data_IF_418937588251
#
_entry.id   IF_418937588251
#
_cell.length_a   1.000
_cell.length_b   1.000
_cell.length_c   1.000
_cell.angle_alpha   90.00
_cell.angle_beta   90.00
_cell.angle_gamma   90.00
#
_symmetry.space_group_name_H-M   'P 1'
#
loop_
_entity.id
_entity.type
_entity.pdbx_description
1 polymer ?
#
# COMPACT_ATOMS: atom_id res chain seq x y z
N UNK A 1 18.97 -44.25 -29.44
CA UNK A 1 18.32 -44.60 -28.30
C UNK A 1 18.47 -43.38 -27.46
N UNK A 2 17.70 -42.74 -26.75
CA UNK A 2 17.74 -42.21 -25.63
C UNK A 2 18.59 -40.62 -25.73
N UNK A 3 17.97 -39.24 -25.91
CA UNK A 3 16.95 -38.77 -25.45
C UNK A 3 17.58 -37.44 -24.23
N UNK A 4 17.63 -36.52 -24.67
CA UNK A 4 17.73 -34.63 -24.55
C UNK A 4 16.95 -34.85 -22.60
N UNK A 5 17.58 -34.16 -21.95
CA UNK A 5 17.44 -33.26 -20.93
C UNK A 5 17.76 -31.99 -20.96
N UNK A 6 16.62 -31.01 -20.89
CA UNK A 6 17.28 -29.53 -21.04
C UNK A 6 16.36 -28.90 -19.85
N UNK A 7 17.41 -27.91 -19.01
CA UNK A 7 16.62 -27.01 -18.49
C UNK A 7 15.48 -26.94 -17.40
N UNK A 8 15.89 -26.60 -16.21
CA UNK A 8 15.26 -25.67 -15.55
C UNK A 8 15.63 -25.04 -13.76
N UNK A 9 15.84 -23.90 -13.88
CA UNK A 9 16.54 -23.13 -12.34
C UNK A 9 16.54 -21.66 -12.68
N UNK A 10 15.36 -21.52 -12.91
CA UNK A 10 14.75 -19.85 -13.11
C UNK A 10 13.64 -19.90 -13.00
N UNK A 11 13.15 -20.21 -11.57
CA UNK A 11 11.06 -20.00 -11.26
C UNK A 11 11.23 -20.43 -9.69
N UNK A 12 11.88 -19.22 -8.92
CA UNK A 12 11.66 -18.96 -7.48
C UNK A 12 10.76 -17.37 -7.03
N UNK A 13 9.76 -17.75 -8.45
CA UNK A 13 9.11 -16.28 -8.13
C UNK A 13 7.49 -16.26 -9.11
N UNK A 14 7.44 -17.65 -9.20
CA UNK A 14 5.95 -17.33 -9.85
C UNK A 14 5.34 -19.12 -9.89
N UNK A 15 4.76 -18.82 -8.55
CA UNK A 15 4.04 -20.21 -8.50
C UNK A 15 2.61 -20.00 -7.59
N UNK A 16 1.83 -19.58 -8.34
CA UNK A 16 0.22 -20.09 -8.04
C UNK A 16 -0.99 -19.74 -8.84
N UNK A 17 -0.60 -20.78 -9.61
CA UNK A 17 -1.91 -20.40 -10.65
C UNK A 17 -2.03 -22.32 -10.66
N UNK A 18 -3.11 -22.88 -9.78
CA UNK A 18 -4.07 -24.06 -9.68
C UNK A 18 -5.40 -23.48 -9.62
N UNK A 19 -6.03 -24.53 -10.64
CA UNK A 19 -6.90 -23.85 -10.63
C UNK A 19 -8.25 -24.30 -9.81
N UNK A 20 -8.24 -23.83 -8.59
CA UNK A 20 -9.64 -24.52 -7.49
C UNK A 20 -10.54 -23.03 -7.42
N UNK A 21 -12.02 -22.77 -7.81
CA UNK A 21 -12.15 -21.52 -7.80
C UNK A 21 -11.57 -19.80 -7.24
N UNK A 22 -10.31 -19.87 -7.98
CA UNK A 22 -9.33 -18.92 -8.02
C UNK A 22 -9.65 -17.70 -7.00
N UNK A 23 -9.04 -17.31 -6.26
CA UNK A 23 -9.21 -15.87 -5.94
C UNK A 23 -9.50 -14.75 -6.89
N UNK A 24 -10.99 -14.16 -6.01
CA UNK A 24 -11.24 -12.73 -7.34
C UNK A 24 -9.87 -12.19 -7.65
N UNK A 25 -9.97 -11.54 -9.02
CA UNK A 25 -8.74 -11.33 -9.03
C UNK A 25 -8.55 -10.04 -8.18
N UNK A 26 -9.48 -9.33 -7.76
CA UNK A 26 -9.08 -8.42 -6.13
C UNK A 26 -8.60 -8.78 -5.02
N UNK A 27 -8.89 -10.28 -4.92
CA UNK A 27 -7.69 -10.87 -3.62
C UNK A 27 -6.31 -11.07 -4.21
N UNK A 28 -6.11 -11.59 -5.90
CA UNK A 28 -4.73 -11.79 -6.04
C UNK A 28 -3.94 -10.31 -5.67
N UNK A 29 -4.69 -9.38 -6.56
CA UNK A 29 -3.79 -7.70 -5.79
C UNK A 29 -3.63 -7.38 -4.38
N UNK A 30 -4.33 -8.06 -3.54
CA UNK A 30 -4.54 -7.51 -2.45
C UNK A 30 -3.08 -8.57 -1.56
N UNK A 31 -2.83 -9.83 -2.07
CA UNK A 31 -2.13 -10.31 -1.58
C UNK A 31 -0.60 -9.82 -2.10
N UNK A 32 -0.01 -9.45 -3.41
CA UNK A 32 0.92 -8.50 -3.91
C UNK A 32 1.12 -7.63 -3.19
N UNK A 33 0.56 -6.28 -2.29
CA UNK A 33 0.53 -6.01 -1.83
C UNK A 33 0.23 -6.02 0.15
N UNK A 34 0.43 -7.38 0.08
CA UNK A 34 0.10 -7.67 1.81
C UNK A 34 1.69 -7.36 2.65
N UNK A 35 1.45 -6.35 3.52
CA UNK A 35 2.60 -6.01 4.67
C UNK A 35 3.22 -7.59 5.07
N UNK A 36 4.72 -7.25 5.27
CA UNK A 36 5.26 -8.41 5.68
C UNK A 36 4.85 -8.34 7.07
N UNK A 37 4.97 -9.99 7.97
CA UNK A 37 4.56 -9.99 9.11
C UNK A 37 5.41 -9.12 10.19
N UNK A 38 6.94 -8.72 9.69
CA UNK A 38 7.80 -7.84 10.50
C UNK A 38 7.16 -6.44 10.31
N UNK A 39 6.55 -5.61 9.08
CA UNK A 39 6.25 -4.59 9.57
C UNK A 39 4.62 -4.36 10.36
N UNK A 40 3.84 -5.90 10.24
CA UNK A 40 2.58 -5.46 10.80
C UNK A 40 3.10 -5.56 12.43
N UNK A 41 4.53 -6.25 12.78
CA UNK A 41 4.21 -6.87 14.62
C UNK A 41 5.05 -5.53 14.85
N UNK A 42 6.03 -5.05 14.07
CA UNK A 42 6.07 -2.92 14.48
C UNK A 42 5.17 -2.45 14.72
N UNK A 43 4.07 -2.22 13.84
CA UNK A 43 3.12 -1.34 13.71
C UNK A 43 2.61 -1.35 14.82
N UNK A 44 1.67 -3.19 14.93
CA UNK A 44 0.62 -3.47 16.21
C UNK A 44 1.26 -3.75 17.77
N UNK A 45 3.43 -3.54 17.83
CA UNK A 45 3.35 -4.06 18.77
C UNK A 45 3.40 -2.13 19.29
N UNK A 46 3.90 -1.53 18.40
CA UNK A 46 3.69 -0.07 19.09
C UNK A 46 3.03 0.69 19.94
N UNK A 47 3.64 1.89 20.77
CA UNK A 47 3.18 2.32 21.62
C UNK A 47 1.52 3.48 20.58
N UNK A 48 2.04 3.76 19.55
CA UNK A 48 1.85 4.62 19.27
C UNK A 48 -0.03 4.29 18.11
N UNK A 49 0.50 3.31 17.95
CA UNK A 49 -0.67 2.37 17.10
C UNK A 49 -2.16 1.88 18.37
N UNK A 50 -1.64 1.65 19.70
CA UNK A 50 -2.42 1.20 20.16
C UNK A 50 -3.03 2.49 21.13
N UNK A 51 -2.32 3.70 21.17
CA UNK A 51 -2.95 5.07 21.81
C UNK A 51 -4.16 5.03 20.32
N UNK A 52 -3.69 5.32 19.19
CA UNK A 52 -4.36 5.37 18.19
C UNK A 52 -5.90 4.66 17.74
N UNK A 53 -5.27 3.85 18.10
CA UNK A 53 -6.42 2.41 18.05
C UNK A 53 -7.88 2.65 19.19
N UNK A 54 -7.10 3.25 20.52
CA UNK A 54 -8.07 3.52 21.31
C UNK A 54 -8.87 5.19 21.40
N UNK A 55 -7.74 5.72 20.52
CA UNK A 55 -8.07 7.35 20.42
C UNK A 55 -9.28 7.55 19.13
N UNK A 56 -9.04 6.96 17.97
CA UNK A 56 -10.19 7.27 17.57
C UNK A 56 -10.62 5.91 16.75
N UNK A 57 -11.78 7.11 16.11
CA UNK A 57 -13.27 6.10 15.94
C UNK A 57 -14.53 6.71 15.23
N UNK A 58 -14.54 6.02 14.29
CA UNK A 58 -15.26 6.16 12.54
C UNK A 58 -14.34 7.36 11.60
N UNK A 59 -15.11 6.68 10.29
CA UNK A 59 -14.25 7.83 9.46
C UNK A 59 -14.10 9.31 9.54
N UNK A 60 -14.57 9.68 10.09
CA UNK A 60 -14.57 11.44 10.14
C UNK A 60 -13.48 11.74 11.41
N UNK A 61 -13.38 11.11 11.91
CA UNK A 61 -12.27 11.20 13.05
C UNK A 61 -11.02 10.29 12.46
N UNK A 62 -10.37 9.22 11.74
CA UNK A 62 -9.58 9.00 11.02
C UNK A 62 -8.96 9.77 10.06
N UNK A 63 -10.26 10.16 8.93
CA UNK A 63 -9.90 11.73 8.06
C UNK A 63 -9.27 12.56 8.76
N UNK A 64 -9.82 13.40 9.55
CA UNK A 64 -9.30 14.65 10.67
C UNK A 64 -7.93 14.56 11.00
N UNK A 65 -7.50 13.27 11.64
CA UNK A 65 -6.46 12.77 11.81
C UNK A 65 -5.28 12.41 10.33
N UNK A 66 -5.84 12.13 9.64
CA UNK A 66 -5.11 11.65 9.20
C UNK A 66 -4.55 12.51 8.01
N UNK A 67 -5.62 13.77 7.36
CA UNK A 67 -5.46 15.20 6.78
C UNK A 67 -4.16 15.86 7.46
N UNK A 68 -4.05 16.46 9.18
CA UNK A 68 -3.69 17.14 9.56
C UNK A 68 -1.93 16.64 9.66
N UNK A 69 -1.29 15.25 9.26
CA UNK A 69 -0.51 14.68 9.81
C UNK A 69 0.20 14.30 8.23
N UNK A 70 1.47 13.73 8.89
CA UNK A 70 2.41 12.98 7.44
C UNK A 70 2.59 14.38 6.03
N UNK A 71 2.94 15.15 6.59
CA UNK A 71 3.41 16.70 5.51
C UNK A 71 4.53 16.87 5.45
N UNK A 72 5.48 15.97 6.15
CA UNK A 72 7.28 16.30 5.84
C UNK A 72 7.62 14.64 6.49
N UNK A 73 8.33 14.19 6.18
CA UNK A 73 9.02 12.89 6.62
C UNK A 73 10.90 13.12 7.25
N UNK A 74 11.65 12.72 8.03
CA UNK A 74 12.58 12.68 8.88
C UNK A 74 13.60 12.44 7.87
N UNK A 75 14.53 13.32 7.23
CA UNK A 75 15.77 12.82 5.98
C UNK A 75 16.55 11.84 6.85
N UNK A 76 17.14 10.74 5.81
CA UNK A 76 17.71 9.40 6.46
C UNK A 76 19.42 9.64 6.80
N UNK A 77 19.77 10.96 6.73
CA UNK A 77 20.88 11.25 7.39
C UNK A 77 20.88 11.72 8.75
N UNK A 78 19.04 11.91 9.22
CA UNK A 78 18.96 12.30 10.85
C UNK A 78 19.74 11.57 11.58
N UNK A 79 19.82 11.65 12.91
CA UNK A 79 19.95 10.92 14.27
C UNK A 79 18.48 10.56 15.00
N UNK A 80 17.32 11.50 14.73
CA UNK A 80 16.47 11.67 15.33
C UNK A 80 15.32 10.47 14.09
N UNK A 81 14.99 9.66 15.24
CA UNK A 81 13.66 8.65 14.41
C UNK A 81 12.86 9.64 13.67
N UNK A 82 12.10 8.85 12.69
CA UNK A 82 10.53 9.60 11.96
C UNK A 82 9.34 8.75 12.88
N UNK A 83 9.31 9.68 13.47
CA UNK A 83 7.88 9.43 14.03
C UNK A 83 6.49 9.66 13.33
N UNK A 84 7.13 10.37 12.15
CA UNK A 84 5.98 11.16 11.77
C UNK A 84 5.44 9.60 10.80
N UNK A 85 7.00 9.08 10.07
CA UNK A 85 6.64 7.79 9.46
C UNK A 85 5.57 6.73 9.91
N UNK A 86 5.76 6.71 11.19
CA UNK A 86 5.79 5.54 12.73
C UNK A 86 3.79 5.77 12.59
N UNK A 87 3.54 6.79 13.06
CA UNK A 87 2.17 7.33 13.29
C UNK A 87 1.47 7.37 11.69
N UNK A 88 2.05 7.73 10.63
CA UNK A 88 0.91 7.88 9.56
C UNK A 88 0.95 6.44 9.09
N UNK A 89 1.77 5.42 9.19
CA UNK A 89 2.04 4.14 8.91
C UNK A 89 1.14 3.30 9.78
N UNK A 90 0.95 3.69 11.15
CA UNK A 90 -0.18 3.22 12.30
C UNK A 90 -2.01 3.49 11.94
N UNK A 91 -1.61 4.77 11.57
CA UNK A 91 -3.08 5.33 10.70
C UNK A 91 -3.33 4.69 9.52
N UNK A 92 -2.52 4.64 8.48
CA UNK A 92 -3.24 4.03 7.52
C UNK A 92 -3.35 2.30 7.57
N UNK A 93 -2.34 1.95 8.22
CA UNK A 93 -3.07 0.33 8.93
C UNK A 93 -4.44 0.32 9.31
N UNK A 94 -4.40 1.10 10.30
CA UNK A 94 -6.44 1.32 11.07
C UNK A 94 -7.46 1.45 10.12
N UNK A 95 -7.09 2.18 9.07
CA UNK A 95 -7.64 2.33 8.12
C UNK A 95 -7.93 1.45 7.16
N UNK A 96 -6.43 0.53 6.92
CA UNK A 96 -6.70 -0.39 5.91
C UNK A 96 -7.57 -1.75 6.25
N UNK A 97 -7.87 -1.92 7.65
CA UNK A 97 -8.81 -2.73 8.21
C UNK A 97 -10.00 -3.25 7.63
N UNK A 98 -10.37 -4.72 7.32
CA UNK A 98 -11.01 -5.02 6.47
C UNK A 98 -12.75 -4.62 7.60
N UNK A 99 -12.71 -4.63 8.55
CA UNK A 99 -13.71 -4.13 8.83
C UNK A 99 -14.04 -2.62 8.99
N UNK A 100 -12.99 -1.73 9.09
CA UNK A 100 -13.03 -0.38 9.05
C UNK A 100 -13.34 0.37 7.39
N UNK A 101 -12.79 -0.39 6.31
CA UNK A 101 -13.26 -0.21 4.93
C UNK A 101 -14.56 -0.97 4.59
N UNK A 102 -14.96 -1.83 4.93
CA UNK A 102 -16.18 -2.68 4.56
C UNK A 102 -17.68 -1.46 5.47
N UNK A 103 -17.40 -0.53 6.56
CA UNK A 103 -17.69 -0.31 7.01
C UNK A 103 -18.39 1.26 6.67
N UNK A 104 -17.20 1.44 5.96
CA UNK A 104 -17.41 2.70 5.13
C UNK A 104 -18.54 2.67 3.53
N UNK A 105 -19.08 3.60 3.45
CA UNK A 105 -19.97 3.97 2.47
C UNK A 105 -18.93 4.30 0.74
N UNK A 106 -19.58 3.90 -0.38
CA UNK A 106 -18.31 4.53 -1.28
C UNK A 106 -17.74 5.73 -1.26
N UNK A 107 -18.82 6.95 -0.98
CA UNK A 107 -18.47 7.88 -1.38
C UNK A 107 -16.99 8.52 -0.49
N UNK A 108 -17.08 7.81 0.82
CA UNK A 108 -16.36 7.60 1.73
C UNK A 108 -14.83 7.01 1.53
N UNK A 109 -15.04 6.22 0.66
CA UNK A 109 -14.24 4.84 0.70
C UNK A 109 -13.25 5.79 -0.41
N UNK A 110 -13.96 6.67 -1.65
CA UNK A 110 -13.72 7.33 -2.45
C UNK A 110 -12.82 8.49 -1.40
N UNK A 111 -13.57 9.22 -1.18
CA UNK A 111 -12.99 10.45 -0.37
C UNK A 111 -11.63 9.96 0.14
N UNK A 112 -11.08 8.69 0.82
CA UNK A 112 -10.06 8.17 1.69
C UNK A 112 -8.96 7.76 0.79
N UNK A 113 -9.35 7.17 -0.66
CA UNK A 113 -8.81 6.79 -1.63
C UNK A 113 -7.38 8.18 -2.14
N UNK A 114 -8.73 9.54 -2.17
CA UNK A 114 -7.79 10.47 -2.49
C UNK A 114 -7.01 10.92 -1.85
N UNK A 115 -7.36 11.16 -0.47
CA UNK A 115 -6.49 11.45 0.62
C UNK A 115 -5.18 10.61 0.55
N UNK A 116 -5.71 9.33 0.61
CA UNK A 116 -3.97 8.54 0.84
C UNK A 116 -3.36 8.65 -0.69
N UNK A 117 -4.04 9.02 -2.04
CA UNK A 117 -2.68 9.41 -2.85
C UNK A 117 -2.39 10.55 -2.56
N UNK A 118 -2.77 11.35 -1.77
CA UNK A 118 -2.24 12.65 -1.74
C UNK A 118 -1.20 12.87 -0.85
N UNK A 119 -1.65 12.02 0.33
CA UNK A 119 -0.03 11.47 1.19
C UNK A 119 1.04 10.32 0.40
N UNK A 120 0.52 9.65 -0.24
CA UNK A 120 1.90 9.12 -1.24
C UNK A 120 2.41 9.68 -1.36
N UNK A 121 2.15 10.60 -2.58
CA UNK A 121 2.96 11.96 -3.28
C UNK A 121 3.68 12.11 -2.41
N UNK A 122 3.44 12.92 -1.35
CA UNK A 122 3.92 13.65 0.07
C UNK A 122 5.45 13.22 0.32
N UNK A 123 5.26 11.00 0.55
CA UNK A 123 6.29 10.48 0.89
C UNK A 123 7.05 10.47 -0.21
N UNK A 124 6.86 10.91 -1.14
CA UNK A 124 8.40 10.68 -2.54
C UNK A 124 8.99 12.25 -2.96
N UNK A 125 8.31 13.09 -2.10
CA UNK A 125 9.07 14.78 -2.56
C UNK A 125 10.29 14.97 -2.15
N UNK A 126 10.28 14.49 -1.17
CA UNK A 126 11.91 14.85 -0.55
C UNK A 126 12.64 13.33 -0.64
N UNK A 127 13.64 13.57 -1.32
CA UNK A 127 14.85 12.33 -2.34
C UNK A 127 15.87 12.17 -0.76
N UNK A 128 16.06 13.19 -0.02
CA UNK A 128 16.76 12.53 1.45
C UNK A 128 15.34 12.41 1.85
N UNK A 129 14.59 11.44 1.92
CA UNK A 129 13.76 10.78 2.58
C UNK A 129 13.08 9.67 2.08
N UNK A 130 13.10 8.67 3.37
CA UNK A 130 12.87 7.46 2.69
C UNK A 130 11.91 6.35 3.57
N UNK A 131 10.78 7.07 3.93
CA UNK A 131 9.67 6.59 4.90
C UNK A 131 9.01 5.19 4.02
N UNK A 132 9.91 4.31 4.55
CA UNK A 132 9.13 3.04 3.75
C UNK A 132 8.73 2.52 4.64
N UNK A 133 7.85 2.30 5.57
CA UNK A 133 6.73 1.91 6.28
C UNK A 133 5.34 2.50 6.55
N UNK A 134 5.18 3.64 5.76
CA UNK A 134 4.85 4.71 5.79
C UNK A 134 4.05 4.33 4.34
N UNK A 135 5.14 4.02 3.84
CA UNK A 135 5.13 4.16 1.77
C UNK A 135 4.45 2.51 1.86
N UNK A 136 4.67 1.47 2.48
CA UNK A 136 3.98 -0.11 2.41
C UNK A 136 2.70 -0.01 2.86
N UNK A 137 2.33 0.72 4.00
CA UNK A 137 1.03 0.63 4.59
C UNK A 137 0.10 1.68 3.80
N UNK A 138 0.44 2.84 3.04
CA UNK A 138 -0.52 3.76 2.24
C UNK A 138 -0.52 2.83 1.10
N UNK A 139 0.26 2.46 0.32
CA UNK A 139 0.63 1.35 -0.97
C UNK A 139 -0.89 0.72 -0.48
N UNK A 140 -0.67 -0.08 0.47
CA UNK A 140 -1.97 -1.61 0.85
C UNK A 140 -3.21 -0.96 0.81
N UNK A 141 -3.20 0.79 1.54
CA UNK A 141 -4.56 0.90 2.04
C UNK A 141 -5.11 1.34 0.25
N UNK A 142 -4.30 1.93 -0.41
CA UNK A 142 -4.74 2.43 -1.55
C UNK A 142 -5.37 1.00 -2.55
N UNK A 143 -4.68 -0.19 -2.75
CA UNK A 143 -4.92 -1.29 -3.57
C UNK A 143 -6.16 -1.41 -2.55
N UNK A 144 -6.18 -2.08 -1.08
CA UNK A 144 -7.42 -2.37 -1.16
C UNK A 144 -8.86 -1.50 -1.11
N UNK A 145 -8.44 -0.45 -1.63
CA UNK A 145 -9.60 0.78 -1.64
C UNK A 145 -10.05 0.88 -3.04
N UNK A 146 -8.73 0.38 -3.90
CA UNK A 146 -9.02 -0.04 -5.56
C UNK A 146 -9.89 -1.16 -5.58
N UNK A 147 -9.60 -2.21 -4.67
CA UNK A 147 -10.22 -3.99 -5.07
C UNK A 147 -11.97 -3.88 -4.68
N UNK A 148 -11.78 -3.19 -3.47
CA UNK A 148 -13.41 -2.82 -2.96
C UNK A 148 -14.11 -1.72 -3.83
N UNK A 149 -14.02 -1.06 -4.56
CA UNK A 149 -14.28 0.18 -5.36
C UNK A 149 -14.58 -0.36 -7.19
N UNK A 150 -13.71 -2.31 -6.92
CA UNK A 150 -13.68 -2.85 -8.05
C UNK A 150 -13.44 -2.14 -9.46
N UNK A 151 -11.96 -0.92 -9.13
CA UNK A 151 -11.41 -0.84 -10.09
C UNK A 151 -10.06 -1.66 -10.99
N UNK A 152 -10.87 -2.93 -11.22
CA UNK A 152 -10.12 -4.05 -11.57
C UNK A 152 -9.14 -3.35 -12.98
N UNK A 153 -9.51 -2.31 -14.04
CA UNK A 153 -8.48 -2.21 -15.21
C UNK A 153 -7.12 -1.57 -14.17
N UNK A 154 -7.35 -0.75 -13.42
CA UNK A 154 -6.06 -0.15 -12.49
C UNK A 154 -5.02 -1.11 -11.87
N UNK A 155 -6.26 -1.98 -11.44
CA UNK A 155 -5.03 -2.91 -10.73
C UNK A 155 -4.47 -3.80 -11.12
N UNK A 156 -4.73 -4.38 -12.40
CA UNK A 156 -4.30 -5.34 -13.74
C UNK A 156 -3.16 -4.60 -14.31
N UNK A 157 -3.00 -2.84 -14.69
CA UNK A 157 -2.46 -2.20 -15.17
C UNK A 157 -1.30 -2.23 -14.18
N UNK A 158 -1.08 -2.09 -12.80
CA UNK A 158 -0.39 -2.04 -11.93
C UNK A 158 0.49 -3.39 -11.79
N UNK A 159 -0.48 -4.27 -11.76
CA UNK A 159 0.13 -5.88 -12.02
C UNK A 159 0.86 -6.17 -13.02
N UNK A 160 0.31 -5.35 -14.40
CA UNK A 160 1.21 -6.20 -15.87
C UNK A 160 2.71 -5.06 -15.59
N UNK A 161 2.76 -3.61 -14.88
CA UNK A 161 3.69 -3.58 -14.21
C UNK A 161 4.57 -3.81 -13.46
N UNK A 162 4.03 -4.59 -12.44
CA UNK A 162 4.95 -5.26 -11.61
C UNK A 162 5.30 -6.85 -11.81
N UNK A 163 4.82 -7.40 -12.87
CA UNK A 163 5.24 -8.35 -13.35
C UNK A 163 6.36 -8.31 -15.15
N UNK A 164 6.64 -6.97 -15.29
CA UNK A 164 7.59 -6.75 -16.00
C UNK A 164 8.65 -5.77 -16.28
N UNK A 165 8.63 -5.27 -14.83
CA UNK A 165 9.44 -4.30 -14.13
C UNK A 165 10.28 -4.89 -12.59
N UNK A 166 11.75 -4.82 -13.03
CA UNK A 166 12.91 -4.77 -11.44
C UNK A 166 13.01 -4.32 -10.91
N UNK A 167 12.41 -4.43 -9.76
CA UNK A 167 12.98 -3.33 -8.39
C UNK A 167 13.73 -3.38 -7.94
N UNK A 168 14.83 -2.67 -8.32
CA UNK A 168 16.62 -2.78 -7.82
C UNK A 168 16.37 -2.38 -6.47
N UNK A 169 15.65 -1.82 -5.58
CA UNK A 169 15.70 -1.18 -3.88
C UNK A 169 14.06 -1.36 -3.85
N UNK A 170 13.45 -2.41 -3.95
CA UNK A 170 11.76 -2.79 -4.06
C UNK A 170 11.01 -1.67 -4.27
N UNK A 171 9.87 -2.43 -4.70
CA UNK A 171 8.84 -2.06 -5.02
C UNK A 171 8.20 -0.41 -4.57
N UNK A 172 8.16 -0.37 -3.11
CA UNK A 172 8.04 0.47 -2.34
C UNK A 172 8.83 2.08 -2.17
N UNK A 173 10.34 1.93 -2.83
CA UNK A 173 11.13 2.86 -3.48
C UNK A 173 11.17 3.30 -4.65
N UNK A 174 10.25 2.49 -5.21
CA UNK A 174 10.18 2.77 -7.30
C UNK A 174 9.27 4.00 -7.19
N UNK A 175 10.11 5.09 -7.69
CA UNK A 175 9.89 5.98 -8.04
C UNK A 175 8.48 6.38 -9.01
N UNK A 176 9.48 5.32 -10.07
CA UNK A 176 7.82 5.20 -11.64
C UNK A 176 7.13 4.18 -11.34
N UNK A 177 6.68 3.70 -10.62
CA UNK A 177 5.73 2.62 -9.94
C UNK A 177 4.65 4.03 -9.42
N UNK A 178 5.44 4.59 -8.48
CA UNK A 178 4.90 5.62 -7.51
C UNK A 178 3.91 6.72 -8.46
N UNK A 179 4.94 7.33 -9.51
CA UNK A 179 3.50 7.91 -10.75
C UNK A 179 2.90 7.09 -11.75
N UNK A 180 3.12 5.94 -11.20
CA UNK A 180 2.07 5.60 -12.36
C UNK A 180 0.55 4.81 -11.38
N UNK A 181 0.85 4.34 -10.56
CA UNK A 181 0.24 4.67 -9.50
C UNK A 181 -1.16 6.04 -9.53
N UNK A 182 -0.26 6.67 -9.08
CA UNK A 182 -0.98 8.19 -8.60
C UNK A 182 -1.50 8.68 -10.62
N UNK A 183 -0.75 8.51 -11.18
CA UNK A 183 -1.66 8.52 -12.60
C UNK A 183 -2.91 8.16 -13.06
N UNK A 184 -2.74 6.51 -12.75
CA UNK A 184 -4.41 5.84 -13.27
C UNK A 184 -4.68 6.08 -11.92
N UNK A 185 -4.72 6.48 -10.87
CA UNK A 185 -5.72 6.47 -10.06
C UNK A 185 -6.01 8.12 -9.53
N UNK A 186 -5.91 8.95 -9.84
CA UNK A 186 -6.00 10.44 -9.82
C UNK A 186 -7.17 10.64 -10.57
N UNK A 187 -7.60 9.29 -11.44
CA UNK A 187 -8.67 10.50 -11.85
C UNK A 187 -10.40 9.47 -11.31
N UNK A 188 -10.32 8.89 -10.17
CA UNK A 188 -10.64 9.01 -9.18
C UNK A 188 -11.43 9.56 -8.17
N UNK A 189 -10.30 10.54 -8.83
CA UNK A 189 -10.29 12.22 -7.33
C UNK A 189 -10.81 13.54 -8.07
N UNK A 190 -11.46 13.09 -9.40
CA UNK A 190 -11.98 14.14 -9.98
C UNK A 190 -13.50 14.20 -10.04
N UNK A 191 -14.10 14.58 -8.88
CA UNK A 191 -15.39 15.39 -8.61
C UNK A 191 -15.91 16.41 -9.33
#
# INVERSE_FOLDING_TARGET
MKRIVLILSVFMGMMACQQEDGPKISDKYQELFKLSKETEDVITSSDEYKSLKKSLSGFAQYKEYYAAHGKAYQKLYSSMADNEELRMACVEYLMGQTKFLSGLHSNQRKELLCLSLDKQKIKFEDKDSAPLTTRQTGLQLIIRLLSIEKEEAILQELSDYCSTHEFRYGIYNDEAFHDLLVSLSSKNCKK
#
